data_IF_042581532873
#
_entry.id   IF_042581532873
#
_cell.length_a   1.000
_cell.length_b   1.000
_cell.length_c   1.000
_cell.angle_alpha   90.00
_cell.angle_beta   90.00
_cell.angle_gamma   90.00
#
_symmetry.space_group_name_H-M   'P 1'
#
loop_
_entity.id
_entity.type
_entity.pdbx_description
1 polymer ?
#
# COMPACT_ATOMS: atom_id res chain seq x y z
N UNK A 1 3.52 12.28 10.06
CA UNK A 1 4.62 11.08 9.71
C UNK A 1 3.99 10.43 10.91
N UNK A 2 4.54 8.99 11.41
CA UNK A 2 4.00 8.25 11.91
C UNK A 2 5.28 7.91 13.27
N UNK A 3 4.71 8.70 14.07
CA UNK A 3 5.64 8.70 15.31
C UNK A 3 6.02 7.04 15.98
N UNK A 4 4.76 6.75 15.93
CA UNK A 4 4.13 5.53 17.18
C UNK A 4 3.73 4.18 16.47
N UNK A 5 3.18 3.16 16.79
CA UNK A 5 2.60 1.72 16.13
C UNK A 5 1.32 2.69 16.56
N UNK A 6 1.06 3.44 17.33
CA UNK A 6 -0.65 3.72 17.60
C UNK A 6 -1.12 4.86 16.53
N UNK A 7 -0.10 5.36 16.04
CA UNK A 7 -0.59 6.44 14.94
C UNK A 7 -0.98 5.78 13.43
N UNK A 8 -0.77 4.67 13.50
CA UNK A 8 -0.82 3.69 12.42
C UNK A 8 -2.17 3.78 11.60
N UNK A 9 -2.86 2.98 12.38
CA UNK A 9 -4.33 3.25 12.03
C UNK A 9 -4.96 4.39 11.78
N UNK A 10 -4.48 6.23 12.45
CA UNK A 10 -5.13 6.78 11.82
C UNK A 10 -4.38 7.37 10.34
N UNK A 11 -3.11 6.95 10.53
CA UNK A 11 -2.57 7.05 8.79
C UNK A 11 -3.09 6.28 7.75
N UNK A 12 -3.18 5.35 8.10
CA UNK A 12 -4.11 4.37 7.27
C UNK A 12 -5.31 4.65 6.53
N UNK A 13 -5.86 5.37 7.46
CA UNK A 13 -6.88 5.89 7.50
C UNK A 13 -6.97 7.33 6.73
N UNK A 14 -5.95 7.94 6.58
CA UNK A 14 -5.73 9.47 5.96
C UNK A 14 -5.33 9.02 4.55
N UNK A 15 -4.45 7.87 3.95
CA UNK A 15 -3.84 7.33 2.68
C UNK A 15 -4.80 6.49 1.74
N UNK A 16 -4.52 6.54 0.49
CA UNK A 16 -5.77 5.48 0.17
C UNK A 16 -4.74 4.42 -0.73
N UNK A 17 -4.95 3.50 -0.89
CA UNK A 17 -4.30 2.21 -1.58
C UNK A 17 -3.76 2.82 -2.94
N UNK A 18 -4.65 3.75 -3.32
CA UNK A 18 -3.98 4.26 -5.00
C UNK A 18 -2.60 5.15 -4.40
N UNK A 19 -3.22 6.37 -3.57
CA UNK A 19 -1.93 6.88 -3.58
C UNK A 19 -0.19 6.10 -2.85
N UNK A 20 -1.02 5.49 -2.45
CA UNK A 20 0.58 4.19 -1.89
C UNK A 20 1.15 3.35 -3.06
N UNK A 21 0.15 3.06 -4.00
CA UNK A 21 0.64 2.42 -5.36
C UNK A 21 1.10 3.41 -6.22
N UNK A 22 0.97 4.90 -6.29
CA UNK A 22 1.24 5.45 -7.08
C UNK A 22 2.80 6.19 -6.40
N UNK A 23 3.26 6.33 -4.95
CA UNK A 23 4.27 6.62 -4.21
C UNK A 23 5.09 5.22 -4.82
N UNK A 24 4.56 3.91 -4.42
CA UNK A 24 5.61 2.37 -5.50
C UNK A 24 6.22 2.83 -7.08
N UNK A 25 5.35 3.04 -7.72
CA UNK A 25 5.43 3.66 -9.04
C UNK A 25 6.67 4.66 -9.25
N UNK A 26 6.61 6.14 -8.12
CA UNK A 26 7.93 7.07 -8.16
C UNK A 26 8.89 6.50 -7.84
N UNK A 27 9.04 5.02 -7.56
CA UNK A 27 10.36 4.39 -6.76
C UNK A 27 10.77 3.68 -7.92
N UNK A 28 9.71 3.34 -9.00
CA UNK A 28 9.99 2.13 -9.98
C UNK A 28 9.72 1.02 -9.25
N UNK A 29 9.05 1.19 -8.75
CA UNK A 29 8.01 -0.37 -8.54
C UNK A 29 6.69 -0.50 -9.49
N UNK A 30 6.41 -1.37 -9.97
CA UNK A 30 5.04 -1.17 -10.92
C UNK A 30 4.04 -2.03 -9.65
N UNK A 31 2.80 -1.78 -10.05
CA UNK A 31 1.58 -2.24 -9.27
C UNK A 31 1.46 -3.57 -9.60
N UNK A 32 2.08 -4.03 -10.92
CA UNK A 32 2.50 -5.74 -10.94
C UNK A 32 3.44 -6.46 -9.89
N UNK A 33 4.55 -5.56 -9.78
CA UNK A 33 6.04 -6.50 -9.12
C UNK A 33 5.72 -6.24 -7.41
N UNK A 34 5.23 -5.42 -7.12
CA UNK A 34 4.45 -5.01 -6.09
C UNK A 34 3.21 -6.34 -5.36
N UNK A 35 2.17 -6.62 -6.04
CA UNK A 35 1.32 -7.58 -6.35
C UNK A 35 2.15 -8.73 -6.12
N UNK A 36 2.65 -9.04 -7.04
CA UNK A 36 3.53 -10.53 -7.01
C UNK A 36 4.57 -10.61 -6.37
N UNK A 37 4.98 -9.44 -5.48
CA UNK A 37 6.25 -9.39 -3.84
C UNK A 37 5.20 -10.18 -2.79
N UNK A 38 3.66 -9.62 -2.56
CA UNK A 38 3.41 -10.27 -1.53
C UNK A 38 2.09 -11.13 -1.88
N UNK A 39 2.40 -11.67 -2.74
CA UNK A 39 2.05 -13.32 -3.05
C UNK A 39 0.43 -12.97 -3.93
N UNK A 40 0.00 -11.81 -4.16
CA UNK A 40 -1.56 -11.28 -4.84
C UNK A 40 -1.23 -11.15 -5.85
N UNK A 41 -2.28 -11.77 -6.93
CA UNK A 41 -2.55 -11.06 -8.62
C UNK A 41 -3.27 -9.41 -8.66
N UNK A 42 -2.75 -8.98 -9.92
CA UNK A 42 -2.50 -7.48 -10.28
C UNK A 42 -4.33 -7.11 -10.05
N UNK A 43 -5.02 -8.19 -10.60
CA UNK A 43 -6.22 -8.20 -10.26
C UNK A 43 -7.35 -7.78 -9.44
N UNK A 44 -6.61 -8.95 -8.46
CA UNK A 44 -7.26 -8.91 -6.66
C UNK A 44 -7.18 -7.44 -6.20
N UNK A 45 -5.24 -6.84 -6.96
CA UNK A 45 -5.20 -5.36 -5.92
C UNK A 45 -5.54 -4.40 -6.32
N UNK A 46 -6.70 -4.74 -7.80
CA UNK A 46 -7.44 -3.53 -8.49
C UNK A 46 -8.63 -3.52 -7.98
N UNK A 47 -9.19 -4.63 -7.86
CA UNK A 47 -10.16 -5.25 -6.85
C UNK A 47 -10.23 -4.35 -5.60
N UNK A 48 -9.35 -4.52 -4.55
CA UNK A 48 -9.04 -4.06 -3.17
C UNK A 48 -9.16 -2.59 -3.48
N UNK A 49 -8.21 -1.52 -4.57
CA UNK A 49 -8.42 -0.51 -4.50
C UNK A 49 -9.50 0.33 -5.47
N UNK A 50 -10.38 -0.36 -6.06
CA UNK A 50 -11.41 0.05 -6.76
C UNK A 50 -12.58 -0.06 -5.47
N UNK A 51 -12.80 -0.97 -4.26
CA UNK A 51 -13.68 -1.30 -3.65
C UNK A 51 -13.23 -0.32 -2.42
N UNK A 52 -12.47 0.65 -2.44
CA UNK A 52 -11.70 1.10 -1.29
C UNK A 52 -12.31 3.19 -1.78
N UNK A 53 -12.00 3.13 -2.97
CA UNK A 53 -12.91 3.79 -4.01
C UNK A 53 -14.60 4.45 -3.80
N UNK A 54 -14.73 3.17 -3.28
CA UNK A 54 -16.87 2.96 -3.18
C UNK A 54 -16.56 2.83 -1.79
N UNK A 55 -16.07 2.98 -1.13
CA UNK A 55 -16.00 3.42 0.39
C UNK A 55 -16.76 1.68 0.89
N UNK A 56 -16.33 0.52 0.16
CA UNK A 56 -16.74 -0.70 0.23
C UNK A 56 -15.56 -1.40 1.08
N UNK A 57 -16.09 -1.86 2.28
CA UNK A 57 -15.05 -2.38 3.32
C UNK A 57 -14.04 -3.99 2.60
N UNK A 58 -12.69 -3.70 2.33
CA UNK A 58 -12.05 -4.79 1.96
C UNK A 58 -11.47 -5.59 3.31
N UNK A 59 -11.22 -6.38 3.77
CA UNK A 59 -10.70 -7.35 5.17
C UNK A 59 -9.21 -6.84 4.81
N UNK A 60 -8.50 -7.26 3.90
CA UNK A 60 -7.40 -7.03 3.58
C UNK A 60 -6.59 -5.59 3.01
N UNK A 61 -7.66 -4.79 2.81
CA UNK A 61 -7.32 -3.20 2.63
C UNK A 61 -6.22 -2.79 3.87
N UNK A 62 -6.07 -2.67 5.40
CA UNK A 62 -5.07 -2.68 5.95
C UNK A 62 -4.26 -3.17 5.83
N UNK A 63 -4.32 -4.57 5.56
CA UNK A 63 -3.01 -5.16 5.47
C UNK A 63 -2.25 -4.95 4.22
N UNK A 64 -2.63 -4.52 3.23
CA UNK A 64 -1.98 -4.24 1.66
C UNK A 64 -1.73 -2.67 1.64
N UNK A 65 -2.22 -1.95 2.72
CA UNK A 65 -1.44 -0.55 2.78
C UNK A 65 -0.33 -1.15 3.74
N UNK A 66 -0.52 -1.58 4.74
CA UNK A 66 0.84 -2.10 5.66
C UNK A 66 1.99 -2.31 5.24
N UNK A 67 1.82 -3.54 3.81
CA UNK A 67 2.33 -4.06 2.95
C UNK A 67 3.13 -3.09 1.91
N UNK A 68 2.41 -1.87 1.25
CA UNK A 68 2.82 -0.77 1.12
C UNK A 68 3.87 -0.16 0.99
N UNK A 69 3.61 0.21 2.59
CA UNK A 69 4.38 1.14 3.23
C UNK A 69 5.51 0.43 4.00
N UNK A 70 5.76 -0.75 4.00
CA UNK A 70 6.75 -1.51 4.57
C UNK A 70 7.63 -1.19 3.03
N UNK A 71 6.79 -1.99 2.37
CA UNK A 71 8.19 -1.60 1.24
C UNK A 71 8.72 -0.24 0.37
N UNK A 72 8.08 0.54 0.47
CA UNK A 72 8.47 1.92 0.54
C UNK A 72 9.13 2.01 1.17
N UNK A 73 9.15 2.02 2.92
CA UNK A 73 10.18 1.92 3.97
C UNK A 73 11.64 1.53 3.24
N UNK A 74 11.65 -0.26 3.18
CA UNK A 74 12.97 -0.59 2.48
C UNK A 74 13.65 -0.57 1.15
N UNK A 75 12.48 0.43 0.04
CA UNK A 75 13.23 0.82 -0.72
C UNK A 75 13.69 2.37 -0.28
N UNK A 76 13.01 2.50 -0.01
CA UNK A 76 14.10 4.29 0.52
C UNK A 76 14.83 3.73 1.60
N UNK A 77 15.45 3.27 2.80
CA UNK A 77 16.84 2.57 2.77
C UNK A 77 17.95 2.45 2.23
N UNK A 78 17.64 1.53 1.07
CA UNK A 78 18.51 1.10 0.32
C UNK A 78 19.14 2.10 -0.84
N UNK A 79 18.64 3.39 -0.48
CA UNK A 79 19.07 4.49 -1.28
C UNK A 79 20.18 5.72 -0.05
N UNK A 80 20.60 5.48 1.16
CA UNK A 80 21.47 6.16 1.62
C UNK A 80 22.94 5.31 1.24
#
# INVERSE_FOLDING_TARGET
>A
EVEALADLPEYLRSVTLDELIQALKKKGISQKAFAESIGMSSQKLSAIKSSEKRNRYFHELGATKLACLWVLEKFTKKGK
#
